data_IF_192049294051
#
_entry.id   IF_192049294051
#
_cell.length_a   1.000
_cell.length_b   1.000
_cell.length_c   1.000
_cell.angle_alpha   90.00
_cell.angle_beta   90.00
_cell.angle_gamma   90.00
#
_symmetry.space_group_name_H-M   'P 1'
#
loop_
_entity.id
_entity.type
_entity.pdbx_description
1 polymer ?
#
# COMPACT_ATOMS: atom_id res chain seq x y z
N UNK A 1 -7.94 0.91 -24.45
CA UNK A 1 -8.17 1.25 -22.76
C UNK A 1 -8.38 2.03 -22.03
N UNK A 2 -10.01 1.68 -21.26
CA UNK A 2 -11.21 2.30 -21.00
C UNK A 2 -9.97 3.20 -19.70
N UNK A 3 -9.60 4.51 -19.86
CA UNK A 3 -9.40 5.10 -18.68
C UNK A 3 -10.11 4.88 -18.04
N UNK A 4 -10.53 4.42 -16.98
CA UNK A 4 -11.31 4.59 -15.36
C UNK A 4 -11.36 5.84 -14.72
N UNK A 5 -12.31 6.80 -14.75
CA UNK A 5 -12.65 7.61 -13.63
C UNK A 5 -12.05 7.53 -12.54
N UNK A 6 -11.10 8.83 -12.24
CA UNK A 6 -10.45 8.69 -10.41
C UNK A 6 -11.60 9.00 -9.67
N UNK A 7 -11.91 8.45 -8.64
CA UNK A 7 -12.95 8.60 -8.07
C UNK A 7 -12.93 10.01 -7.36
N UNK A 8 -13.75 10.72 -6.47
CA UNK A 8 -13.72 11.60 -5.25
C UNK A 8 -13.06 11.05 -4.05
N UNK A 9 -13.25 9.55 -3.90
CA UNK A 9 -13.18 9.20 -2.52
C UNK A 9 -12.22 7.33 -2.64
N UNK A 10 -11.84 7.15 -1.82
CA UNK A 10 -11.13 5.95 -1.41
C UNK A 10 -11.25 5.32 -0.31
N UNK A 11 -10.90 3.80 -0.65
CA UNK A 11 -11.02 3.16 0.83
C UNK A 11 -9.51 3.04 1.48
N UNK A 12 -9.13 3.31 2.80
CA UNK A 12 -8.20 2.96 3.58
C UNK A 12 -8.11 2.33 4.35
N UNK A 13 -7.01 1.67 4.63
CA UNK A 13 -6.59 0.83 6.52
C UNK A 13 -6.25 1.97 7.03
N UNK A 14 -6.98 2.25 7.86
CA UNK A 14 -6.05 2.88 9.08
C UNK A 14 -5.76 2.55 10.67
N UNK A 15 -5.02 2.67 10.88
CA UNK A 15 -4.11 2.34 12.39
C UNK A 15 -5.15 3.60 13.32
N UNK A 16 -5.97 2.82 14.42
CA UNK A 16 -6.95 3.67 15.17
C UNK A 16 -6.62 3.73 16.44
N UNK A 17 -5.85 2.74 17.14
CA UNK A 17 -4.94 2.37 18.53
C UNK A 17 -3.92 1.85 18.02
N UNK A 18 -2.98 1.96 18.79
CA UNK A 18 -1.54 0.94 19.00
C UNK A 18 -2.10 -0.61 19.39
N UNK A 19 -1.44 -1.70 18.82
CA UNK A 19 -1.37 -2.84 19.06
C UNK A 19 -0.67 -3.77 17.86
N UNK A 20 -0.30 -4.95 18.33
CA UNK A 20 0.24 -5.95 17.83
C UNK A 20 -0.62 -6.94 17.11
N UNK A 21 -2.27 -7.24 17.29
CA UNK A 21 -3.26 -7.91 16.51
C UNK A 21 -4.03 -6.36 15.70
N UNK A 22 -3.68 -6.90 14.56
CA UNK A 22 -3.88 -5.81 13.57
C UNK A 22 -5.33 -5.52 13.16
N UNK A 23 -5.98 -6.99 13.08
CA UNK A 23 -7.75 -6.54 13.11
C UNK A 23 -8.28 -5.70 14.06
N UNK A 24 -7.60 -6.05 14.96
CA UNK A 24 -8.44 -5.23 16.66
C UNK A 24 -7.91 -3.99 16.21
N UNK A 25 -6.63 -3.06 15.79
CA UNK A 25 -6.20 -1.78 15.65
C UNK A 25 -6.40 -1.53 14.75
N UNK A 26 -6.91 -2.00 13.83
CA UNK A 26 -7.24 -1.33 12.09
C UNK A 26 -8.93 -0.94 11.72
N UNK A 27 -9.13 -0.56 10.98
CA UNK A 27 -10.36 -0.53 10.43
C UNK A 27 -10.20 0.44 8.74
N UNK A 28 -11.39 -0.20 8.11
CA UNK A 28 -11.68 0.00 6.67
C UNK A 28 -12.19 2.10 6.77
N UNK A 29 -11.64 3.06 6.25
CA UNK A 29 -11.99 3.84 6.18
C UNK A 29 -12.01 4.37 4.67
N UNK A 30 -13.32 5.63 4.47
CA UNK A 30 -13.30 5.78 3.54
C UNK A 30 -12.97 7.11 3.24
N UNK A 31 -12.04 8.05 2.43
CA UNK A 31 -10.77 9.55 2.30
C UNK A 31 -11.33 10.04 0.78
N UNK A 32 -10.47 11.16 1.10
CA UNK A 32 -10.57 11.65 -0.39
C UNK A 32 -9.13 11.23 -1.21
N UNK A 33 -9.16 10.88 -2.87
CA UNK A 33 -8.34 10.47 -3.77
C UNK A 33 -7.42 11.78 -3.41
N UNK A 34 -5.73 11.43 -2.87
CA UNK A 34 -5.03 12.30 -2.90
C UNK A 34 -4.72 12.81 -4.36
N UNK A 35 -4.27 14.52 -4.83
CA UNK A 35 -3.61 15.36 -6.06
C UNK A 35 -2.21 14.82 -5.88
N UNK A 36 -1.43 14.77 -6.45
CA UNK A 36 -0.21 14.59 -6.72
C UNK A 36 0.49 15.75 -6.86
N UNK A 37 1.46 16.10 -6.29
CA UNK A 37 2.71 17.63 -6.30
C UNK A 37 3.77 17.03 -6.89
N UNK A 38 4.08 18.45 -7.16
CA UNK A 38 5.51 17.90 -7.91
C UNK A 38 6.34 16.91 -7.19
N UNK A 39 6.87 15.82 -8.37
CA UNK A 39 8.03 15.29 -7.93
C UNK A 39 7.07 13.98 -7.87
N UNK A 40 5.69 13.77 -8.20
CA UNK A 40 5.12 13.06 -7.29
C UNK A 40 4.60 12.42 -8.05
N UNK A 41 3.77 10.60 -7.93
CA UNK A 41 2.79 10.21 -9.34
C UNK A 41 1.40 9.76 -7.90
N UNK A 42 0.12 9.71 -8.75
CA UNK A 42 -0.70 9.03 -8.04
C UNK A 42 -0.76 7.62 -8.31
N UNK A 43 -0.64 6.42 -8.16
CA UNK A 43 -0.49 5.44 -8.01
C UNK A 43 -2.15 4.99 -7.80
N UNK A 44 -2.82 3.77 -8.85
CA UNK A 44 -3.97 2.85 -8.15
C UNK A 44 -3.33 1.80 -7.73
N UNK A 45 -3.39 1.45 -6.60
CA UNK A 45 -2.97 0.17 -6.06
C UNK A 45 -3.77 -0.90 -6.82
N UNK A 46 -3.03 -1.97 -7.00
CA UNK A 46 -3.55 -3.47 -7.60
C UNK A 46 -3.33 -4.06 -5.94
N UNK A 47 -2.30 -4.44 -5.61
CA UNK A 47 -1.89 -5.35 -4.98
C UNK A 47 -1.30 -4.73 -3.25
N UNK A 48 -1.02 -5.04 -2.48
CA UNK A 48 -0.34 -4.76 -1.13
C UNK A 48 0.76 -6.40 -0.74
N UNK A 49 1.85 -6.06 -0.26
CA UNK A 49 2.66 -7.29 0.13
C UNK A 49 2.43 -6.48 2.21
N UNK A 50 2.31 -8.11 2.70
CA UNK A 50 1.65 -8.26 4.19
C UNK A 50 3.08 -8.49 4.53
N UNK A 51 3.76 -8.16 5.49
CA UNK A 51 4.69 -8.61 6.16
C UNK A 51 4.82 -8.63 7.79
N UNK A 52 5.52 -9.01 8.76
CA UNK A 52 5.54 -8.81 9.69
C UNK A 52 6.02 -7.53 10.40
N UNK A 53 5.88 -6.60 9.53
CA UNK A 53 6.31 -4.96 9.58
C UNK A 53 5.47 -4.42 10.12
N UNK A 54 4.73 -4.85 9.42
CA UNK A 54 3.16 -4.12 9.42
C UNK A 54 2.62 -4.59 10.98
N UNK A 55 2.45 -5.06 11.39
CA UNK A 55 2.44 -5.64 12.99
C UNK A 55 3.37 -4.55 13.50
N UNK A 56 4.73 -4.45 13.12
CA UNK A 56 5.80 -3.74 14.29
C UNK A 56 5.51 -2.34 13.80
N UNK A 57 4.65 -1.85 12.64
CA UNK A 57 4.52 -0.37 12.42
C UNK A 57 3.10 -0.18 13.27
N UNK A 58 1.59 -1.18 12.84
CA UNK A 58 0.66 -1.21 13.79
C UNK A 58 0.90 -0.46 15.38
N UNK A 59 1.93 -2.01 16.22
CA UNK A 59 1.79 -1.40 17.76
C UNK A 59 2.67 -0.22 18.44
N UNK A 60 3.52 0.51 17.25
CA UNK A 60 4.10 1.62 17.59
C UNK A 60 5.42 1.09 18.07
N UNK A 61 5.91 -0.18 17.45
CA UNK A 61 7.80 -0.59 17.71
C UNK A 61 8.50 0.26 16.91
N UNK A 62 8.01 0.33 15.58
CA UNK A 62 8.53 0.99 14.69
C UNK A 62 8.68 2.41 14.39
N UNK A 63 7.95 2.73 15.21
CA UNK A 63 7.03 4.26 14.94
C UNK A 63 7.19 4.72 17.03
N UNK A 64 8.30 4.60 17.38
CA UNK A 64 7.63 5.24 19.01
C UNK A 64 7.41 6.46 18.93
N UNK A 65 6.35 6.89 19.50
CA UNK A 65 5.57 8.25 19.82
C UNK A 65 4.57 8.45 18.40
N UNK A 66 4.26 7.43 17.35
CA UNK A 66 3.56 7.71 16.74
C UNK A 66 1.86 7.51 17.32
N UNK A 67 0.72 9.06 16.58
CA UNK A 67 -0.12 9.10 17.60
C UNK A 67 -1.14 8.36 16.05
N UNK A 68 -1.74 7.28 16.56
CA UNK A 68 -3.00 7.20 15.90
C UNK A 68 -4.18 7.82 16.01
N UNK A 69 -4.56 8.33 14.91
CA UNK A 69 -5.14 7.43 13.38
C UNK A 69 -3.97 8.11 12.37
N UNK A 70 -3.19 6.62 12.26
CA UNK A 70 -2.40 6.45 10.62
C UNK A 70 -2.64 5.80 9.95
N UNK A 71 -2.65 6.09 8.39
CA UNK A 71 -2.51 5.33 7.24
C UNK A 71 -1.88 3.55 7.38
N UNK A 72 -2.26 2.47 7.43
CA UNK A 72 -1.64 1.13 7.37
C UNK A 72 -1.02 0.76 5.83
N UNK A 73 -0.06 -0.32 6.24
CA UNK A 73 0.55 -0.95 5.56
C UNK A 73 1.90 0.01 4.94
N UNK A 74 2.98 -0.81 4.51
CA UNK A 74 4.34 -0.54 4.00
C UNK A 74 4.60 -0.47 2.44
N UNK A 75 4.27 -1.69 1.86
CA UNK A 75 4.19 -2.00 0.28
C UNK A 75 3.41 -2.19 -0.66
N UNK A 76 3.33 -1.54 -1.42
CA UNK A 76 2.32 -1.47 -2.61
C UNK A 76 3.18 -2.19 -4.31
N UNK A 77 2.12 -2.32 -5.07
CA UNK A 77 2.33 -1.82 -6.56
C UNK A 77 0.78 -1.59 -7.33
N UNK A 78 1.17 -0.73 -7.95
CA UNK A 78 -0.05 -0.49 -9.07
C UNK A 78 -0.05 0.28 -10.00
N UNK A 79 -0.73 0.82 -10.55
CA UNK A 79 -0.25 1.18 -12.17
C UNK A 79 -0.55 2.98 -11.59
N UNK A 80 0.68 3.94 -12.69
CA UNK A 80 0.24 5.75 -12.52
C UNK A 80 -0.92 5.49 -13.23
N UNK A 81 -1.65 6.66 -12.67
CA UNK A 81 -3.30 7.18 -12.79
C UNK A 81 -3.04 8.29 -13.78
N UNK A 82 -1.87 9.18 -12.46
CA UNK A 82 -2.36 10.54 -12.94
C UNK A 82 -0.71 10.69 -12.38
N UNK A 83 0.42 11.78 -13.02
CA UNK A 83 1.34 12.51 -12.70
C UNK A 83 1.36 14.13 -12.37
N UNK A 84 2.34 14.00 -11.23
CA UNK A 84 2.54 15.73 -10.85
C UNK A 84 3.84 16.04 -11.64
N UNK A 85 3.69 17.57 -11.69
CA UNK A 85 4.93 17.99 -12.16
C UNK A 85 5.92 17.69 -11.83
N UNK A 86 6.99 17.74 -13.26
CA UNK A 86 8.27 17.43 -13.52
C UNK A 86 8.48 15.58 -13.33
N UNK A 87 7.28 14.91 -13.56
CA UNK A 87 7.46 13.24 -13.70
C UNK A 87 8.15 12.90 -15.25
N UNK A 88 8.94 12.28 -15.38
CA UNK A 88 9.38 11.48 -16.22
C UNK A 88 8.89 10.11 -16.44
N UNK A 89 7.76 9.58 -15.53
CA UNK A 89 7.26 8.29 -15.26
C UNK A 89 6.43 8.66 -15.66
N UNK A 90 5.25 7.83 -16.94
CA UNK A 90 3.71 8.00 -17.55
C UNK A 90 2.62 7.44 -16.99
N UNK A 91 1.87 7.73 -17.71
CA UNK A 91 0.31 7.06 -16.91
C UNK A 91 0.68 5.85 -17.61
N UNK A 92 -0.86 4.50 -17.13
CA UNK A 92 -0.32 3.09 -17.25
C UNK A 92 0.85 2.80 -17.32
N UNK A 93 1.87 3.10 -16.38
CA UNK A 93 3.03 2.32 -15.93
C UNK A 93 2.69 1.61 -14.78
N UNK A 94 3.43 0.18 -14.41
CA UNK A 94 3.68 -0.34 -13.27
C UNK A 94 4.43 0.30 -12.72
N UNK A 95 4.39 0.24 -10.98
CA UNK A 95 5.00 0.47 -10.37
C UNK A 95 4.97 -0.32 -9.15
N UNK A 96 6.24 -1.00 -8.47
CA UNK A 96 6.42 -1.08 -7.08
C UNK A 96 6.88 -0.44 -5.89
N UNK A 97 6.58 0.50 -4.76
CA UNK A 97 7.24 0.95 -4.20
C UNK A 97 7.01 0.69 -2.58
N UNK A 98 7.60 1.36 -1.81
CA UNK A 98 7.88 1.06 -0.20
C UNK A 98 7.38 2.29 0.28
N UNK A 99 5.58 2.41 1.08
CA UNK A 99 5.68 4.20 1.43
C UNK A 99 4.53 3.48 2.74
N UNK A 100 4.69 4.34 3.86
CA UNK A 100 3.31 4.41 4.85
C UNK A 100 2.05 4.33 4.43
N UNK A 101 1.19 3.79 4.48
CA UNK A 101 -0.39 4.06 3.60
C UNK A 101 -0.68 3.23 2.74
N UNK A 102 0.65 2.12 2.53
CA UNK A 102 0.03 1.80 1.07
C UNK A 102 -1.20 0.57 0.71
N UNK A 103 -1.74 0.46 1.91
CA UNK A 103 -3.04 -0.19 2.18
C UNK A 103 -4.36 0.70 1.58
N UNK A 104 -3.89 1.81 0.88
CA UNK A 104 -4.71 2.45 0.14
C UNK A 104 -5.07 2.08 -1.78
N UNK A 105 -6.37 2.22 -1.49
CA UNK A 105 -6.60 1.92 -3.17
C UNK A 105 -6.02 3.16 -4.07
N UNK A 106 -5.92 4.16 -3.65
CA UNK A 106 -4.88 5.38 -4.26
C UNK A 106 -3.58 5.84 -3.16
N UNK A 107 -2.48 6.11 -3.74
CA UNK A 107 -1.15 6.70 -2.93
C UNK A 107 -0.69 7.89 -3.91
N UNK A 108 -0.28 8.96 -3.41
CA UNK A 108 0.90 9.86 -4.02
C UNK A 108 2.31 9.14 -3.89
N UNK A 109 3.28 9.34 -4.27
CA UNK A 109 4.66 8.62 -4.33
C UNK A 109 5.61 9.27 -5.20
N UNK A 110 6.47 9.83 -4.11
CA UNK A 110 7.57 10.49 -4.85
C UNK A 110 8.51 9.89 -5.79
N UNK A 111 9.04 10.33 -6.78
CA UNK A 111 9.79 9.33 -7.80
C UNK A 111 10.85 8.81 -7.57
N UNK A 112 12.08 9.22 -5.86
CA UNK A 112 12.98 8.57 -6.58
C UNK A 112 12.39 7.25 -5.48
N UNK A 113 11.28 6.92 -4.93
CA UNK A 113 11.02 5.53 -4.38
C UNK A 113 9.99 4.84 -4.96
N UNK A 114 10.22 4.94 -6.57
CA UNK A 114 8.98 4.35 -7.37
C UNK A 114 10.06 3.26 -8.26
N UNK A 115 9.78 2.41 -8.68
CA UNK A 115 10.42 1.62 -9.02
C UNK A 115 9.68 0.65 -10.11
N UNK A 116 9.58 1.16 -11.42
CA UNK A 116 9.07 0.45 -12.79
C UNK A 116 9.31 -1.09 -13.05
N UNK A 117 7.83 -1.76 -13.65
CA UNK A 117 8.24 -2.72 -13.37
C UNK A 117 7.60 -3.36 -14.84
N UNK A 118 8.15 -4.75 -15.44
CA UNK A 118 7.30 -5.16 -16.54
C UNK A 118 6.10 -6.00 -16.01
N UNK A 119 6.03 -6.70 -17.12
CA UNK A 119 4.88 -7.69 -16.74
C UNK A 119 4.76 -8.91 -16.22
N UNK A 120 6.55 -9.87 -16.43
CA UNK A 120 6.71 -10.60 -15.34
C UNK A 120 6.82 -10.34 -14.00
N UNK A 121 7.26 -9.37 -13.50
CA UNK A 121 7.24 -8.91 -11.90
C UNK A 121 6.17 -8.63 -11.75
N UNK A 122 5.31 -8.03 -12.36
CA UNK A 122 3.61 -8.11 -11.55
C UNK A 122 3.24 -9.40 -11.51
N UNK A 123 3.06 -10.07 -12.38
CA UNK A 123 2.89 -11.26 -11.78
C UNK A 123 3.60 -12.65 -10.77
N UNK A 124 4.99 -11.81 -10.80
CA UNK A 124 5.79 -12.22 -9.42
C UNK A 124 5.00 -11.64 -8.42
N UNK A 125 4.97 -10.39 -8.08
CA UNK A 125 4.57 -9.88 -6.64
C UNK A 125 3.42 -9.87 -6.29
N UNK A 126 2.30 -10.32 -7.66
CA UNK A 126 1.00 -11.00 -7.52
C UNK A 126 1.17 -11.89 -6.57
N UNK A 127 2.07 -13.46 -6.89
CA UNK A 127 2.04 -14.33 -6.63
C UNK A 127 2.61 -14.83 -5.05
N UNK A 128 3.63 -13.53 -5.03
CA UNK A 128 4.43 -13.71 -3.49
C UNK A 128 3.81 -12.95 -2.53
N UNK A 129 3.36 -11.95 -2.87
CA UNK A 129 2.02 -11.11 -2.35
C UNK A 129 0.98 -12.29 -1.48
N UNK A 130 0.83 -12.99 -2.27
CA UNK A 130 -0.39 -14.23 -1.72
C UNK A 130 0.24 -15.40 -1.14
N UNK A 131 1.74 -15.61 -1.75
CA UNK A 131 2.55 -16.99 -0.79
C UNK A 131 3.13 -16.41 0.68
N UNK A 132 2.99 -14.95 0.93
CA UNK A 132 3.35 -14.64 2.30
C UNK A 132 1.89 -14.87 2.56
N UNK A 133 0.98 -14.83 2.50
CA UNK A 133 -0.48 -14.99 3.20
C UNK A 133 -0.66 -16.49 3.34
N UNK A 134 -0.02 -17.21 2.17
CA UNK A 134 -0.86 -18.79 2.05
C UNK A 134 0.40 -19.22 3.04
N UNK A 135 1.86 -19.18 2.85
CA UNK A 135 2.67 -20.00 4.00
C UNK A 135 2.67 -20.12 5.38
N UNK A 136 1.79 -18.54 5.57
CA UNK A 136 1.14 -18.43 7.37
C UNK A 136 -0.01 -19.08 7.67
N UNK A 137 -0.72 -19.75 6.49
CA UNK A 137 -2.48 -20.30 6.86
C UNK A 137 -1.91 -21.87 7.22
N UNK A 138 -0.79 -22.54 6.38
CA UNK A 138 -0.45 -23.65 7.12
C UNK A 138 0.58 -23.96 8.20
N UNK A 139 1.15 -22.99 9.28
CA UNK A 139 1.12 -23.33 10.32
C UNK A 139 0.39 -24.09 10.96
N UNK A 140 -0.10 -25.14 11.50
CA UNK A 140 -0.60 -25.73 12.30
C UNK A 140 -0.56 -25.03 13.40
N UNK A 141 -2.14 -25.04 14.40
CA UNK A 141 -2.08 -24.36 15.26
C UNK A 141 -2.11 -25.07 16.49
N UNK A 142 -0.81 -24.51 17.56
CA UNK A 142 -0.86 -25.46 18.58
C UNK A 142 -2.02 -26.27 18.91
N UNK A 143 -2.25 -27.65 19.45
CA UNK A 143 -3.31 -28.17 20.06
C UNK A 143 -3.19 -27.54 21.38
N UNK A 144 -4.53 -27.52 22.10
CA UNK A 144 -4.53 -26.84 23.23
C UNK A 144 -3.64 -27.46 24.73
#
# INVERSE_FOLDING_TARGET
>A
MSSRAIPAQMRQIMVKKLGNKFREVTEVVHVPVPKPGPKQVLVRTSYVAINASDIMFSSGFYTPGAQPPFPAGLEAMGEIVLTGEGSKLKVGQNVVFSKFGSFSEYLCVYLHIVRGVGGTVVSEFALRSAEILLSRVRAPLPAP
#
